data_IF_946107674443
#
_entry.id   IF_946107674443
#
_cell.length_a   1.000
_cell.length_b   1.000
_cell.length_c   1.000
_cell.angle_alpha   90.00
_cell.angle_beta   90.00
_cell.angle_gamma   90.00
#
_symmetry.space_group_name_H-M   'P 1'
#
loop_
_entity.id
_entity.type
_entity.pdbx_description
1 polymer ?
#
# COMPACT_ATOMS: atom_id res chain seq x y z
N UNK A 1 -1.35 21.57 -11.03
CA UNK A 1 -1.38 20.96 -9.48
C UNK A 1 -1.04 19.81 -9.68
N UNK A 2 -0.15 18.77 -9.24
CA UNK A 2 -0.03 17.21 -8.81
C UNK A 2 -0.59 16.98 -7.67
N UNK A 3 -1.93 16.34 -8.01
CA UNK A 3 -2.70 15.80 -6.78
C UNK A 3 -1.97 15.04 -5.93
N UNK A 4 -2.14 14.88 -4.44
CA UNK A 4 -1.51 14.03 -3.38
C UNK A 4 -0.94 12.63 -3.45
N UNK A 5 0.71 12.63 -3.46
CA UNK A 5 0.84 11.09 -3.56
C UNK A 5 0.21 10.08 -2.50
N UNK A 6 -0.36 8.88 -3.35
CA UNK A 6 -1.10 8.06 -3.14
C UNK A 6 -0.23 6.98 -2.79
N UNK A 7 0.15 6.61 -1.66
CA UNK A 7 0.82 5.25 -0.76
C UNK A 7 -0.42 4.25 -0.68
N UNK A 8 0.02 3.10 -0.62
CA UNK A 8 -0.65 1.67 -0.33
C UNK A 8 0.73 1.37 1.03
N UNK A 9 -0.36 1.08 2.22
CA UNK A 9 0.55 0.60 3.30
C UNK A 9 0.64 -0.70 3.00
N UNK A 10 1.25 -2.07 3.23
CA UNK A 10 1.46 -3.24 3.41
C UNK A 10 1.09 -3.60 4.58
N UNK A 11 0.78 -4.39 5.03
CA UNK A 11 0.62 -5.04 6.42
C UNK A 11 1.45 -5.27 7.19
N UNK A 12 2.99 -5.15 6.81
CA UNK A 12 3.92 -4.99 7.71
C UNK A 12 3.97 -3.42 8.11
N UNK A 13 3.92 -2.41 7.70
CA UNK A 13 4.01 -1.30 8.54
C UNK A 13 2.51 -0.98 9.37
N UNK A 14 1.43 -1.59 8.73
CA UNK A 14 0.38 -1.17 9.72
C UNK A 14 0.27 -2.48 10.77
N UNK A 15 1.15 -3.38 11.15
CA UNK A 15 1.54 -3.92 12.03
C UNK A 15 2.23 -3.14 12.83
N UNK A 16 3.35 -2.64 12.76
CA UNK A 16 4.44 -1.75 12.82
C UNK A 16 3.68 -0.45 13.81
N UNK A 17 2.80 -0.06 12.92
CA UNK A 17 2.19 1.12 13.48
C UNK A 17 1.60 1.32 15.06
N UNK A 18 1.01 -0.29 14.73
CA UNK A 18 0.06 -1.01 16.53
C UNK A 18 0.91 -1.38 17.07
N UNK A 19 1.52 -1.93 17.02
CA UNK A 19 2.68 -2.37 17.85
C UNK A 19 3.76 -1.30 18.89
N UNK A 20 4.15 0.33 17.55
CA UNK A 20 4.43 0.90 18.69
C UNK A 20 3.50 1.59 19.29
N UNK A 21 2.19 1.90 18.67
CA UNK A 21 1.21 3.02 19.26
C UNK A 21 0.94 2.03 20.32
N UNK A 22 1.04 0.96 20.56
CA UNK A 22 0.72 -0.03 21.89
C UNK A 22 1.96 0.06 23.12
N UNK A 23 2.76 -0.13 22.31
CA UNK A 23 4.08 0.42 23.24
C UNK A 23 4.50 1.34 23.94
N UNK A 24 4.27 2.97 23.06
CA UNK A 24 3.74 3.96 23.75
C UNK A 24 3.21 3.79 25.15
N UNK A 25 1.64 3.52 24.96
CA UNK A 25 0.93 3.82 25.80
C UNK A 25 1.17 2.79 27.09
N UNK A 26 2.41 1.89 26.88
CA UNK A 26 2.28 1.02 28.14
C UNK A 26 4.00 1.64 28.32
N UNK A 27 4.98 2.31 27.85
CA UNK A 27 5.85 3.45 28.38
C UNK A 27 7.20 2.85 27.80
N UNK A 28 6.60 1.68 26.80
CA UNK A 28 8.12 1.11 25.94
C UNK A 28 8.83 1.97 24.61
N UNK A 29 10.01 1.40 24.69
CA UNK A 29 10.68 2.27 23.93
C UNK A 29 10.27 1.88 22.70
N UNK A 30 10.59 3.01 21.70
CA UNK A 30 9.83 2.30 20.31
C UNK A 30 11.41 1.76 19.48
N UNK A 31 11.24 0.51 18.64
CA UNK A 31 12.13 0.34 17.47
C UNK A 31 11.74 1.67 16.51
N UNK A 32 13.12 1.64 15.57
CA UNK A 32 12.97 2.10 14.83
C UNK A 32 11.66 2.23 13.59
N UNK A 33 11.48 0.65 13.08
CA UNK A 33 10.62 0.48 12.20
C UNK A 33 9.22 1.06 12.90
N UNK A 34 8.90 1.03 14.28
CA UNK A 34 7.67 1.67 14.59
C UNK A 34 7.98 2.99 15.07
N UNK A 35 8.80 3.58 15.18
CA UNK A 35 8.93 5.09 14.98
C UNK A 35 8.45 5.63 13.44
N UNK A 36 9.02 5.17 12.63
CA UNK A 36 9.33 5.30 11.15
C UNK A 36 7.65 5.06 10.68
N UNK A 37 7.07 3.67 11.38
CA UNK A 37 5.60 4.17 10.85
C UNK A 37 4.62 5.05 11.51
N UNK A 38 4.56 5.20 12.94
CA UNK A 38 4.18 6.17 13.14
C UNK A 38 4.11 7.89 12.25
N UNK A 39 5.28 8.06 12.55
CA UNK A 39 5.58 9.28 11.73
C UNK A 39 4.98 9.23 10.24
N UNK A 40 4.85 8.06 9.85
CA UNK A 40 4.58 8.01 8.52
C UNK A 40 2.95 8.54 8.40
N UNK A 41 2.39 7.95 8.91
CA UNK A 41 0.63 7.86 9.39
C UNK A 41 0.48 9.36 9.69
N UNK A 42 1.61 9.72 11.01
CA UNK A 42 1.48 11.07 11.12
C UNK A 42 1.18 12.03 9.99
N UNK A 43 2.46 12.09 9.26
CA UNK A 43 2.66 13.30 8.14
C UNK A 43 1.87 13.56 7.14
N UNK A 44 1.00 11.93 7.30
CA UNK A 44 -0.15 11.96 5.92
C UNK A 44 -1.60 13.28 6.84
N UNK A 45 -1.30 14.09 7.23
CA UNK A 45 -2.07 15.09 7.84
C UNK A 45 -1.91 16.11 7.05
N UNK A 46 -0.60 16.64 6.40
CA UNK A 46 -0.62 17.82 5.80
C UNK A 46 -1.35 17.79 4.35
N UNK A 47 -1.95 17.18 4.29
CA UNK A 47 -2.79 17.24 2.45
C UNK A 47 -1.69 16.27 1.28
N UNK A 48 -0.35 16.63 1.63
CA UNK A 48 0.47 15.64 0.84
C UNK A 48 0.99 14.64 0.65
N UNK A 49 0.19 13.51 1.20
CA UNK A 49 -0.51 11.97 1.11
C UNK A 49 -1.81 11.79 1.10
N UNK A 50 -2.44 10.78 0.53
CA UNK A 50 -3.21 9.89 0.22
C UNK A 50 -3.24 8.41 1.00
N UNK A 51 -3.27 8.39 2.00
CA UNK A 51 -2.78 6.64 2.97
C UNK A 51 -3.96 5.71 2.39
N UNK A 52 -3.83 4.97 1.57
CA UNK A 52 -4.01 3.33 1.24
C UNK A 52 -3.94 2.05 1.83
N UNK A 53 -4.65 1.13 2.13
CA UNK A 53 -5.23 -0.02 2.97
C UNK A 53 -5.79 -1.12 1.64
N UNK A 54 -5.35 -2.43 1.77
CA UNK A 54 -6.22 -3.32 0.91
C UNK A 54 -7.28 -3.32 1.69
N UNK A 55 -8.07 -4.38 1.16
CA UNK A 55 -9.77 -4.53 1.44
C UNK A 55 -9.01 -6.29 2.74
N UNK A 56 -8.01 -6.57 2.62
CA UNK A 56 -8.05 -7.75 3.65
C UNK A 56 -7.38 -7.60 5.10
N UNK A 57 -6.28 -6.20 4.48
CA UNK A 57 -6.17 -5.29 5.49
C UNK A 57 -6.87 -4.47 6.98
N UNK A 58 -8.03 -4.10 6.08
CA UNK A 58 -9.48 -3.50 6.63
C UNK A 58 -9.49 -4.47 7.20
N UNK A 59 -9.85 -5.92 6.92
CA UNK A 59 -10.99 -6.12 7.45
C UNK A 59 -10.39 -7.42 8.72
N UNK A 60 -9.02 -7.48 8.49
CA UNK A 60 -7.81 -7.66 9.69
C UNK A 60 -8.18 -6.81 10.67
N UNK A 61 -8.16 -5.54 10.67
CA UNK A 61 -7.89 -4.38 11.76
C UNK A 61 -9.79 -3.93 12.27
N UNK A 62 -10.60 -4.30 11.74
CA UNK A 62 -11.55 -4.39 12.27
C UNK A 62 -12.07 -5.70 12.59
N UNK A 63 -12.00 -6.84 12.31
CA UNK A 63 -12.03 -8.17 13.60
C UNK A 63 -11.27 -8.16 15.12
N UNK A 64 -9.77 -7.35 14.78
CA UNK A 64 -8.89 -7.66 15.94
C UNK A 64 -8.79 -6.38 16.16
N UNK A 65 -8.94 -5.39 15.93
CA UNK A 65 -8.13 -3.55 16.27
C UNK A 65 -9.15 -3.39 17.42
N UNK A 66 -10.71 -3.68 16.77
CA UNK A 66 -11.35 -2.92 17.87
C UNK A 66 -11.57 -3.48 18.83
N UNK A 67 -11.17 -5.06 19.17
CA UNK A 67 -10.65 -5.57 20.46
C UNK A 67 -9.67 -5.38 21.50
N UNK A 68 -8.37 -4.90 20.63
CA UNK A 68 -7.28 -4.67 21.36
C UNK A 68 -7.14 -3.07 21.22
N UNK A 69 -7.15 -1.87 20.76
CA UNK A 69 -7.12 -0.52 20.71
C UNK A 69 -8.20 -0.09 19.90
N UNK A 70 -9.40 0.35 20.39
CA UNK A 70 -10.41 0.57 19.82
C UNK A 70 -10.05 2.02 19.00
N UNK A 71 -9.70 3.72 19.83
CA UNK A 71 -9.26 4.11 20.04
C UNK A 71 -8.63 4.61 18.86
N UNK A 72 -7.37 3.63 19.03
CA UNK A 72 -5.88 3.70 17.77
C UNK A 72 -6.60 3.67 16.37
N UNK A 73 -7.37 1.97 16.50
CA UNK A 73 -7.60 1.56 15.40
C UNK A 73 -8.71 2.68 14.89
N UNK A 74 -9.83 3.16 15.53
CA UNK A 74 -10.35 4.67 14.38
C UNK A 74 -9.71 5.80 14.11
N UNK A 75 -8.56 5.72 14.91
CA UNK A 75 -7.88 7.41 14.86
C UNK A 75 -6.59 6.60 13.30
N UNK A 76 -6.42 5.25 13.05
CA UNK A 76 -5.93 5.07 11.90
C UNK A 76 -6.94 5.34 10.70
N UNK A 77 -8.33 4.92 10.89
CA UNK A 77 -8.78 3.93 9.96
C UNK A 77 -9.58 5.73 9.15
N UNK A 78 -9.65 6.54 10.35
CA UNK A 78 -9.92 8.20 9.83
C UNK A 78 -8.48 8.64 8.82
N UNK A 79 -7.55 8.42 8.75
CA UNK A 79 -6.41 8.37 8.04
C UNK A 79 -6.15 7.83 6.87
N UNK A 80 -7.04 6.71 6.67
CA UNK A 80 -6.56 5.68 5.75
C UNK A 80 -7.56 5.11 4.78
N UNK A 81 -7.55 5.35 3.17
CA UNK A 81 -8.77 4.88 2.46
C UNK A 81 -7.86 3.36 2.07
N UNK A 82 -9.54 2.96 1.82
CA UNK A 82 -9.23 1.09 1.19
C UNK A 82 -9.49 1.98 -0.44
N UNK A 83 -8.02 1.06 -0.87
CA UNK A 83 -8.04 0.73 -2.26
C UNK A 83 -8.68 -1.02 -2.49
N UNK A 84 -9.34 -0.73 -3.64
CA UNK A 84 -10.29 -1.93 -4.29
C UNK A 84 -10.01 -2.54 -5.44
N UNK A 85 -10.11 -3.72 -5.84
CA UNK A 85 -9.03 -4.33 -6.73
C UNK A 85 -10.00 -4.05 -7.80
N UNK A 86 -9.49 -3.24 -9.52
CA UNK A 86 -10.09 -3.35 -10.05
C UNK A 86 -10.65 -4.75 -11.66
N UNK A 87 -11.07 -4.29 -12.26
CA UNK A 87 -10.97 -5.76 -13.34
C UNK A 87 -9.90 -6.17 -13.90
N UNK A 88 -8.66 -5.35 -13.76
CA UNK A 88 -7.34 -5.90 -14.62
C UNK A 88 -6.60 -6.48 -13.33
N UNK A 89 -6.92 -6.34 -11.84
CA UNK A 89 -6.38 -6.84 -10.66
C UNK A 89 -5.93 -8.35 -10.94
N UNK A 90 -6.50 -9.44 -11.73
CA UNK A 90 -6.46 -10.17 -10.94
C UNK A 90 -5.34 -11.34 -12.46
N UNK A 91 -5.43 -10.43 -13.65
CA UNK A 91 -5.04 -10.76 -14.61
C UNK A 91 -3.34 -10.23 -14.57
N UNK A 92 -3.25 -8.92 -13.64
CA UNK A 92 -1.62 -8.14 -13.82
C UNK A 92 -1.31 -9.23 -12.37
N UNK A 93 -1.96 -9.42 -11.37
CA UNK A 93 -1.35 -10.11 -10.23
C UNK A 93 -1.09 -11.69 -10.89
N UNK A 94 -1.35 -12.22 -11.88
CA UNK A 94 -0.48 -13.33 -12.07
C UNK A 94 0.35 -13.21 -13.03
N UNK A 95 0.35 -12.09 -13.77
CA UNK A 95 2.00 -11.77 -14.25
C UNK A 95 3.14 -11.72 -13.49
N UNK A 96 2.84 -10.57 -12.52
CA UNK A 96 3.71 -10.51 -11.22
C UNK A 96 3.94 -11.66 -10.62
N UNK A 97 3.00 -12.77 -10.41
CA UNK A 97 3.77 -13.99 -9.92
C UNK A 97 4.08 -14.90 -10.46
N UNK A 98 4.26 -14.95 -11.86
CA UNK A 98 5.29 -15.48 -12.59
C UNK A 98 6.89 -15.20 -12.62
N UNK A 99 7.06 -14.16 -12.15
CA UNK A 99 8.70 -13.46 -11.81
C UNK A 99 8.68 -13.88 -10.77
N UNK A 100 8.31 -15.06 -10.16
CA UNK A 100 8.78 -15.94 -8.44
C UNK A 100 8.03 -15.00 -7.28
N UNK A 101 6.98 -13.50 -7.44
CA UNK A 101 6.75 -13.11 -6.35
C UNK A 101 5.74 -14.12 -5.67
N UNK A 102 5.77 -14.00 -4.13
CA UNK A 102 4.64 -14.40 -3.46
C UNK A 102 3.61 -14.26 -3.80
N UNK A 103 2.44 -14.97 -3.35
CA UNK A 103 0.85 -14.74 -3.60
C UNK A 103 0.50 -13.27 -3.07
N UNK A 104 0.61 -12.78 -2.20
CA UNK A 104 0.33 -11.69 -1.35
C UNK A 104 1.25 -10.54 -1.87
N UNK A 105 2.19 -10.51 -2.25
CA UNK A 105 3.30 -9.41 -2.84
C UNK A 105 2.66 -8.97 -4.01
N UNK A 106 2.13 -10.19 -4.70
CA UNK A 106 1.88 -10.06 -6.47
C UNK A 106 0.36 -9.51 -6.20
N UNK A 107 -0.24 -9.37 -5.00
CA UNK A 107 -1.59 -8.82 -4.85
C UNK A 107 -1.27 -7.82 -4.55
N UNK A 108 -0.20 -7.47 -3.64
CA UNK A 108 -0.52 -6.14 -2.93
C UNK A 108 0.15 -5.33 -4.19
N UNK A 109 1.19 -5.29 -5.20
CA UNK A 109 1.60 -4.42 -6.53
C UNK A 109 0.13 -4.35 -7.04
N UNK A 110 -0.40 -5.60 -7.69
CA UNK A 110 -1.59 -5.73 -8.33
C UNK A 110 -2.42 -4.49 -7.75
N UNK A 111 -2.72 -4.46 -6.90
CA UNK A 111 -3.60 -3.51 -6.22
C UNK A 111 -2.97 -2.26 -6.42
N UNK A 112 -1.61 -2.26 -6.18
CA UNK A 112 -1.23 -0.75 -6.25
C UNK A 112 -0.96 -0.18 -7.63
N UNK A 113 -1.15 -1.29 -8.69
CA UNK A 113 -1.46 -0.80 -10.29
C UNK A 113 -2.27 -0.79 -10.91
N UNK A 114 -3.74 -1.23 -10.42
CA UNK A 114 -4.90 -1.37 -10.81
C UNK A 114 -6.34 -1.12 -9.56
N UNK A 115 -5.22 -1.12 -8.70
CA UNK A 115 -6.73 -0.47 -7.36
C UNK A 115 -7.28 0.95 -7.68
N UNK A 116 -8.13 0.77 -7.15
CA UNK A 116 -9.32 2.46 -7.16
C UNK A 116 -9.69 2.58 -5.71
N UNK A 117 -10.35 4.01 -5.45
CA UNK A 117 -11.04 4.03 -4.15
C UNK A 117 -12.41 4.01 -4.53
N UNK A 118 -13.05 4.10 -3.17
CA UNK A 118 -14.11 3.77 -3.26
C UNK A 118 -15.06 4.40 -4.09
N UNK A 119 -15.13 5.86 -4.82
CA UNK A 119 -15.72 6.67 -5.48
C UNK A 119 -15.47 6.34 -7.57
N UNK A 120 -14.14 5.08 -7.07
CA UNK A 120 -13.48 5.22 -8.63
C UNK A 120 -12.61 6.05 -9.44
N UNK A 121 -12.62 7.51 -8.56
CA UNK A 121 -12.00 8.30 -9.05
C UNK A 121 -10.23 8.06 -9.22
N UNK A 122 -9.48 7.34 -8.32
CA UNK A 122 -8.14 6.47 -8.61
C UNK A 122 -7.95 5.73 -9.52
N UNK A 123 -7.01 5.75 -10.11
CA UNK A 123 -6.49 4.46 -10.46
C UNK A 123 -4.77 4.14 -10.54
N UNK A 124 -4.61 2.86 -9.83
CA UNK A 124 -3.50 2.63 -8.83
C UNK A 124 -2.89 3.66 -7.54
N UNK A 125 -2.05 3.42 -7.23
CA UNK A 125 -1.04 4.24 -6.34
C UNK A 125 0.41 4.49 -6.91
N UNK A 126 0.82 5.87 -6.44
CA UNK A 126 2.08 6.17 -6.83
C UNK A 126 3.31 5.19 -6.02
N UNK A 127 3.28 4.89 -4.50
CA UNK A 127 3.81 3.91 -3.68
C UNK A 127 3.35 3.24 -2.83
N UNK A 128 3.76 1.65 -2.86
CA UNK A 128 3.56 1.05 -2.01
C UNK A 128 4.89 1.01 -0.92
N UNK A 129 4.35 1.00 0.32
CA UNK A 129 5.37 1.36 1.58
C UNK A 129 5.15 -0.17 2.04
N UNK A 130 6.28 -0.53 2.85
CA UNK A 130 6.61 -1.77 3.53
C UNK A 130 7.90 -2.10 3.88
N UNK A 131 7.88 -2.91 4.93
CA UNK A 131 9.05 -3.42 5.48
C UNK A 131 10.27 -4.54 5.05
N UNK A 132 8.94 -5.12 3.94
CA UNK A 132 9.96 -6.32 3.30
C UNK A 132 11.38 -6.29 2.37
N UNK A 133 12.55 -5.24 2.78
CA UNK A 133 13.35 -5.21 1.97
C UNK A 133 13.70 -6.16 0.82
N UNK A 134 13.89 -7.46 0.46
CA UNK A 134 13.69 -8.55 -0.61
C UNK A 134 12.35 -8.21 -1.30
N UNK A 135 10.89 -7.89 -0.91
CA UNK A 135 10.29 -7.57 -1.62
C UNK A 135 10.65 -6.02 -2.60
N UNK A 136 11.08 -5.39 -1.79
CA UNK A 136 11.53 -4.01 -2.79
C UNK A 136 12.63 -3.85 -3.03
N UNK A 137 13.79 -4.75 -3.08
CA UNK A 137 14.65 -4.75 -3.95
C UNK A 137 14.74 -5.84 -4.94
N UNK A 138 13.97 -6.86 -5.22
CA UNK A 138 13.07 -7.62 -6.27
C UNK A 138 11.75 -6.88 -6.87
N UNK A 139 11.18 -6.21 -6.74
CA UNK A 139 10.21 -5.10 -6.89
C UNK A 139 11.61 -4.07 -8.26
N UNK A 140 12.07 -2.92 -7.59
CA UNK A 140 13.33 -2.66 -8.31
C UNK A 140 13.87 -2.90 -9.24
N UNK A 141 14.40 -4.29 -9.29
CA UNK A 141 15.34 -5.04 -10.29
C UNK A 141 14.47 -5.37 -11.30
N UNK A 142 13.12 -5.51 -11.17
CA UNK A 142 12.05 -6.37 -12.13
C UNK A 142 11.63 -4.98 -13.28
N UNK A 143 11.61 -3.82 -12.52
CA UNK A 143 11.21 -2.81 -12.59
C UNK A 143 10.71 -2.67 -14.49
N UNK A 144 11.99 -2.28 -15.32
CA UNK A 144 11.80 -2.08 -16.21
C UNK A 144 10.86 -3.25 -17.24
N UNK A 145 11.41 -4.71 -16.89
CA UNK A 145 10.69 -5.66 -17.28
C UNK A 145 9.34 -5.42 -17.22
N UNK A 146 8.24 -5.59 -16.32
CA UNK A 146 7.22 -5.30 -16.01
C UNK A 146 6.77 -3.69 -16.85
N UNK A 147 7.71 -2.82 -16.91
CA UNK A 147 6.80 -1.58 -17.62
C UNK A 147 6.51 -2.07 -18.99
N UNK A 148 7.64 -2.86 -19.65
CA UNK A 148 6.82 -3.19 -20.79
C UNK A 148 5.76 -4.30 -20.89
N UNK A 149 5.59 -5.08 -20.01
CA UNK A 149 4.29 -5.54 -19.53
C UNK A 149 3.26 -5.39 -19.46
N UNK A 150 3.30 -4.14 -18.99
CA UNK A 150 2.28 -3.24 -18.44
C UNK A 150 2.05 -2.69 -19.75
N UNK A 151 3.14 -1.92 -20.37
CA UNK A 151 2.40 -1.22 -21.41
C UNK A 151 1.90 -1.97 -22.75
N UNK A 152 2.51 -3.10 -22.75
CA UNK A 152 1.71 -4.52 -23.70
C UNK A 152 0.14 -4.54 -23.40
N UNK A 153 -0.17 -4.97 -22.13
CA UNK A 153 -1.09 -4.73 -21.48
C UNK A 153 -2.55 -3.67 -21.56
N UNK A 154 -2.03 -2.30 -21.27
CA UNK A 154 -2.89 -1.00 -21.33
C UNK A 154 -2.47 -0.59 -22.46
N UNK A 155 -2.04 -0.55 -23.61
CA UNK A 155 -1.93 0.41 -24.99
C UNK A 155 -3.51 0.47 -25.60
N UNK A 156 -3.74 -0.73 -25.75
CA UNK A 156 -5.64 -1.07 -25.72
C UNK A 156 -6.40 -1.01 -25.28
N UNK A 157 -6.23 -0.69 -23.94
CA UNK A 157 -7.25 -0.79 -22.56
C UNK A 157 -8.21 0.55 -22.84
N UNK A 158 -9.40 0.34 -23.00
CA UNK A 158 -9.94 1.80 -22.58
C UNK A 158 -10.12 2.50 -21.70
N UNK A 159 -9.94 3.71 -21.15
CA UNK A 159 -9.98 4.43 -19.92
C UNK A 159 -10.91 4.03 -18.84
N UNK A 160 -10.36 4.32 -17.98
CA UNK A 160 -8.97 4.89 -17.36
C UNK A 160 -7.65 4.09 -17.28
N UNK A 161 -7.86 3.19 -17.46
CA UNK A 161 -6.95 1.66 -17.56
C UNK A 161 -5.85 1.49 -18.52
N UNK A 162 -5.45 2.22 -19.51
CA UNK A 162 -4.57 2.76 -20.29
C UNK A 162 -3.22 3.80 -20.01
N UNK A 163 -4.02 4.62 -18.83
CA UNK A 163 -3.21 5.55 -17.68
C UNK A 163 -2.30 4.82 -16.05
N UNK A 164 -2.61 3.23 -16.45
CA UNK A 164 -2.01 2.42 -15.59
C UNK A 164 -0.29 2.76 -15.05
N UNK A 165 -0.55 2.65 -13.56
CA UNK A 165 0.93 2.42 -14.20
C UNK A 165 1.74 1.64 -12.87
N UNK A 166 3.28 1.44 -13.08
CA UNK A 166 3.87 1.04 -11.85
C UNK A 166 4.04 1.45 -10.41
N UNK A 167 3.81 1.23 -9.13
CA UNK A 167 4.02 1.52 -7.91
C UNK A 167 5.86 1.56 -7.72
N UNK A 168 5.98 2.67 -7.54
CA UNK A 168 7.50 2.58 -6.40
C UNK A 168 7.27 1.27 -5.06
N UNK A 169 8.04 0.49 -4.74
CA UNK A 169 7.98 -0.38 -3.53
C UNK A 169 9.52 0.36 -2.86
N UNK A 170 8.84 0.86 -1.36
CA UNK A 170 10.02 1.80 -1.10
C UNK A 170 9.61 1.36 0.60
N UNK A 171 10.71 1.78 1.45
CA UNK A 171 10.78 1.36 2.63
C UNK A 171 10.10 2.56 3.22
N UNK A 172 9.62 2.55 4.93
CA UNK A 172 9.31 4.03 4.75
C UNK A 172 10.21 5.34 5.29
N UNK A 173 11.50 4.49 5.65
CA UNK A 173 12.57 5.78 5.86
C UNK A 173 12.49 6.70 4.32
N UNK A 174 12.13 5.83 3.10
CA UNK A 174 12.63 7.04 1.84
C UNK A 174 11.49 7.56 1.53
N UNK A 175 10.03 8.24 2.08
CA UNK A 175 9.24 8.83 2.16
C UNK A 175 9.18 10.21 1.87
#
# INVERSE_FOLDING_TARGET
MSGPTRLLLDKSVVRRYFEGTGGLARGLALTDEEQQAILLVYLARGKEYRLFLSTEARNLLLAHGRQVAPTETLMFLKRVEVLYPTRYFKRWARRVRQRTFSREDAKVLALATFGTDEAGDVLGVHRVVTFDRPMARKWAREQESFARQLYEMTEQLAMPFVLARLPRVQLPEDI
#
